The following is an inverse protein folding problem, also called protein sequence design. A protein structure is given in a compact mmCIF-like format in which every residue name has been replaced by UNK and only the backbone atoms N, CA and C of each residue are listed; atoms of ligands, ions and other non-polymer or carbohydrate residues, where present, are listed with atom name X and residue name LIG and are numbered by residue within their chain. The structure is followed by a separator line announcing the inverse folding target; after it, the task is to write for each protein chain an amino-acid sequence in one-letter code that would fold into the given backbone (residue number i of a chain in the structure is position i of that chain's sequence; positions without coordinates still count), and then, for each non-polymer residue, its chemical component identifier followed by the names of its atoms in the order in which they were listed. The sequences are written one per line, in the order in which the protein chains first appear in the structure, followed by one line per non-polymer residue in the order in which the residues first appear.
data_IF_155100516328
#
_entry.id   IF_155100516328
#
_cell.length_a   1.000
_cell.length_b   1.000
_cell.length_c   1.000
_cell.angle_alpha   90.00
_cell.angle_beta   90.00
_cell.angle_gamma   90.00
#
_symmetry.space_group_name_H-M   'P 1'
#
loop_
_entity.id
_entity.type
_entity.pdbx_description
1 polymer ?
#
# COMPACT_ATOMS: atom_id res chain seq x y z
N UNK A 1 -21.35 33.02 -49.64
CA UNK A 1 -20.08 32.61 -49.42
C UNK A 1 -20.06 32.04 -47.74
N UNK A 2 -19.16 31.15 -47.55
CA UNK A 2 -18.99 30.49 -46.05
C UNK A 2 -19.83 29.61 -45.38
N UNK A 3 -20.38 28.46 -45.89
CA UNK A 3 -19.69 26.70 -45.54
C UNK A 3 -19.72 26.63 -43.98
N UNK A 4 -20.62 25.44 -44.08
CA UNK A 4 -20.67 24.33 -43.00
C UNK A 4 -19.64 23.63 -42.82
N UNK A 5 -18.98 23.55 -41.72
CA UNK A 5 -17.75 22.59 -41.70
C UNK A 5 -18.09 21.36 -41.18
N UNK A 6 -18.57 20.51 -41.61
CA UNK A 6 -19.25 19.18 -41.16
C UNK A 6 -17.54 18.41 -41.20
N UNK A 7 -17.32 17.87 -39.62
CA UNK A 7 -16.40 17.16 -38.99
C UNK A 7 -16.35 15.46 -40.09
N UNK A 8 -15.28 15.39 -40.48
CA UNK A 8 -15.20 14.20 -41.21
C UNK A 8 -14.53 12.99 -39.64
N UNK A 9 -15.62 11.83 -39.92
CA UNK A 9 -15.27 10.95 -38.81
C UNK A 9 -13.69 10.05 -39.17
N UNK A 10 -12.59 9.97 -37.90
CA UNK A 10 -11.73 9.76 -37.96
C UNK A 10 -11.99 7.66 -37.96
N UNK A 11 -10.54 7.16 -38.99
CA UNK A 11 -11.36 6.22 -39.59
C UNK A 11 -10.53 4.93 -38.30
N UNK A 12 -11.30 4.18 -37.82
CA UNK A 12 -10.98 2.83 -36.64
C UNK A 12 -9.87 2.02 -37.57
N UNK A 13 -9.22 1.90 -37.18
CA UNK A 13 -8.02 0.46 -38.42
C UNK A 13 -7.48 -0.19 -36.65
N UNK A 14 -7.72 -0.67 -35.76
CA UNK A 14 -6.83 -2.03 -35.36
C UNK A 14 -6.76 -3.29 -36.54
N UNK A 15 -5.45 -3.12 -36.32
CA UNK A 15 -4.66 -4.23 -36.72
C UNK A 15 -2.89 -3.84 -36.85
N UNK A 16 -2.24 -4.62 -35.46
CA UNK A 16 -1.06 -4.76 -35.76
C UNK A 16 -0.36 -5.42 -34.27
N UNK A 17 -0.24 -6.44 -35.04
CA UNK A 17 0.43 -7.75 -34.31
C UNK A 17 1.85 -7.68 -34.54
N UNK A 18 2.30 -7.32 -33.47
CA UNK A 18 3.87 -7.07 -33.59
C UNK A 18 4.49 -8.22 -32.20
N UNK A 19 5.24 -8.80 -33.00
CA UNK A 19 6.13 -9.88 -31.65
C UNK A 19 7.20 -9.47 -31.00
N UNK A 20 6.78 -9.99 -29.42
CA UNK A 20 7.64 -9.88 -28.44
C UNK A 20 9.34 -10.30 -28.51
N UNK A 21 9.88 -9.33 -29.52
CA UNK A 21 11.29 -9.39 -29.60
C UNK A 21 12.09 -8.98 -28.34
N UNK A 22 12.90 -9.89 -27.30
CA UNK A 22 13.51 -9.19 -26.23
C UNK A 22 14.48 -8.25 -26.24
N UNK A 23 14.23 -7.06 -26.56
CA UNK A 23 15.04 -5.97 -27.07
C UNK A 23 15.74 -5.35 -25.04
N UNK A 24 17.23 -5.69 -25.54
CA UNK A 24 17.78 -4.90 -24.28
C UNK A 24 17.72 -3.47 -23.85
N UNK A 25 17.53 -3.47 -22.81
CA UNK A 25 16.75 -2.13 -22.48
C UNK A 25 17.91 -1.15 -22.59
N UNK A 26 18.29 -0.45 -23.42
CA UNK A 26 19.62 0.57 -23.46
C UNK A 26 20.01 1.43 -22.20
N UNK A 27 20.42 1.59 -21.65
CA UNK A 27 20.45 2.31 -20.11
C UNK A 27 19.94 3.89 -20.48
N UNK A 28 19.30 4.14 -20.32
CA UNK A 28 18.45 5.46 -20.82
C UNK A 28 19.15 6.53 -20.08
N UNK A 29 20.50 7.44 -20.79
CA UNK A 29 21.61 8.50 -20.60
C UNK A 29 20.43 9.46 -19.43
N UNK A 30 21.76 9.49 -18.57
CA UNK A 30 20.94 10.00 -17.10
C UNK A 30 20.91 11.71 -17.48
N UNK A 31 19.63 12.22 -17.49
CA UNK A 31 19.84 14.33 -18.02
C UNK A 31 20.74 14.43 -16.83
N UNK A 32 21.25 13.91 -16.23
CA UNK A 32 22.14 14.78 -14.81
C UNK A 32 23.25 14.22 -14.67
N UNK A 33 24.86 14.72 -14.34
CA UNK A 33 25.84 13.66 -13.76
C UNK A 33 25.40 12.92 -12.41
N UNK A 34 26.43 12.11 -12.26
CA UNK A 34 25.61 11.54 -11.00
C UNK A 34 26.03 12.62 -10.07
N UNK A 35 27.44 13.31 -10.04
CA UNK A 35 28.05 13.98 -9.16
C UNK A 35 27.96 15.44 -9.09
N UNK A 36 26.40 15.70 -9.96
CA UNK A 36 25.91 17.28 -9.94
C UNK A 36 25.51 17.51 -8.65
N UNK A 37 26.16 18.81 -7.87
CA UNK A 37 25.85 19.36 -6.21
C UNK A 37 24.15 19.56 -6.28
N UNK A 38 23.66 19.01 -5.34
CA UNK A 38 22.01 19.12 -5.17
C UNK A 38 22.41 20.45 -4.58
N UNK A 39 21.86 21.41 -5.04
CA UNK A 39 21.40 22.79 -3.81
C UNK A 39 20.71 21.91 -2.78
N UNK A 40 20.22 21.96 -1.92
CA UNK A 40 19.15 21.65 -0.89
C UNK A 40 19.10 23.43 -0.13
N UNK A 41 17.94 24.00 -0.56
CA UNK A 41 17.42 24.99 0.52
C UNK A 41 16.45 24.20 1.01
N UNK A 42 16.92 24.16 2.29
CA UNK A 42 16.03 24.22 4.13
C UNK A 42 15.23 25.59 4.30
N UNK A 43 13.69 25.43 3.99
CA UNK A 43 12.98 26.74 4.94
C UNK A 43 12.44 25.96 6.22
N UNK A 44 12.57 26.65 7.51
CA UNK A 44 11.65 26.33 8.96
C UNK A 44 10.70 26.67 8.35
N UNK A 45 9.66 25.55 8.71
CA UNK A 45 8.10 25.74 9.00
C UNK A 45 8.21 26.16 10.14
N UNK A 46 7.47 27.57 10.33
CA UNK A 46 7.06 28.33 11.53
C UNK A 46 5.69 28.59 11.56
N UNK A 47 4.46 27.18 12.07
CA UNK A 47 3.62 27.00 12.07
C UNK A 47 2.97 28.08 13.34
N UNK A 48 1.71 28.85 13.03
CA UNK A 48 1.10 29.49 14.44
C UNK A 48 0.20 28.51 15.21
N UNK A 49 -0.30 28.67 16.55
CA UNK A 49 -0.67 28.00 17.16
C UNK A 49 -2.12 27.51 16.92
N UNK A 50 -2.99 28.20 15.86
CA UNK A 50 -3.98 27.60 15.55
C UNK A 50 -3.53 26.06 14.08
N UNK A 51 -2.51 26.77 13.58
CA UNK A 51 -2.02 25.48 12.46
C UNK A 51 -1.58 24.47 13.48
N UNK A 52 -0.38 24.69 14.53
CA UNK A 52 -0.07 23.65 15.92
C UNK A 52 -1.21 22.74 16.20
N UNK A 53 -2.61 23.16 16.32
CA UNK A 53 -3.68 22.65 16.26
C UNK A 53 -4.24 21.74 15.53
N UNK A 54 -4.00 21.92 14.27
CA UNK A 54 -4.83 21.43 13.43
C UNK A 54 -3.83 20.13 12.77
N UNK A 55 -2.39 20.13 12.97
CA UNK A 55 -1.47 19.66 12.85
C UNK A 55 -1.45 17.97 13.91
N UNK A 56 -1.78 18.56 15.64
CA UNK A 56 -1.75 18.07 16.38
C UNK A 56 -3.01 17.06 16.22
N UNK A 57 -4.26 17.54 15.86
CA UNK A 57 -5.83 16.95 15.81
C UNK A 57 -5.25 16.15 14.68
N UNK A 58 -4.94 16.18 13.39
CA UNK A 58 -4.69 15.42 12.35
C UNK A 58 -3.73 14.22 12.54
N UNK A 59 -2.61 14.26 13.78
CA UNK A 59 -1.91 13.36 13.55
C UNK A 59 -2.66 12.72 14.52
N UNK A 60 -3.00 12.52 15.51
CA UNK A 60 -4.37 12.15 16.64
C UNK A 60 -5.13 11.29 16.13
N UNK A 61 -5.60 11.77 15.25
CA UNK A 61 -6.79 11.11 14.16
C UNK A 61 -6.14 9.97 13.54
N UNK A 62 -5.00 9.90 12.67
CA UNK A 62 -4.25 9.48 11.89
C UNK A 62 -3.48 8.00 12.51
N UNK A 63 -3.09 8.40 13.99
CA UNK A 63 -2.32 7.24 14.88
C UNK A 63 -3.64 6.39 15.63
N UNK A 64 -4.51 7.05 15.75
CA UNK A 64 -5.73 5.97 16.09
C UNK A 64 -6.33 5.49 14.69
N UNK A 65 -6.58 5.62 13.61
CA UNK A 65 -6.71 4.66 12.95
C UNK A 65 -5.66 3.70 12.41
N UNK A 66 -4.46 4.67 12.53
CA UNK A 66 -3.40 2.94 12.58
C UNK A 66 -3.72 1.88 13.26
N UNK A 67 -3.48 2.88 15.03
CA UNK A 67 -3.52 1.85 15.82
C UNK A 67 -4.67 0.59 15.50
N UNK A 68 -5.67 1.34 15.65
CA UNK A 68 -6.88 0.48 15.08
C UNK A 68 -6.92 -0.47 14.37
N UNK A 69 -6.02 -0.48 13.09
CA UNK A 69 -5.70 -1.30 11.91
C UNK A 69 -4.92 -2.43 12.38
N UNK A 70 -3.67 -2.11 12.71
CA UNK A 70 -2.54 -2.95 13.88
C UNK A 70 -3.63 -3.74 14.56
N UNK A 71 -4.35 -3.51 15.58
CA UNK A 71 -5.01 -4.45 16.31
C UNK A 71 -5.95 -5.25 15.72
N UNK A 72 -6.77 -5.14 14.77
CA UNK A 72 -7.49 -5.80 14.04
C UNK A 72 -6.86 -7.24 13.14
N UNK A 73 -5.75 -6.44 12.53
CA UNK A 73 -4.72 -6.92 11.55
C UNK A 73 -3.58 -8.08 12.19
N UNK A 74 -3.71 -7.78 13.50
CA UNK A 74 -2.59 -8.71 14.61
C UNK A 74 -3.45 -9.88 14.96
N UNK A 75 -5.12 -9.79 15.20
CA UNK A 75 -6.13 -10.82 15.85
C UNK A 75 -6.17 -11.70 14.52
N UNK A 76 -6.63 -11.10 13.45
CA UNK A 76 -6.80 -11.79 12.14
C UNK A 76 -5.55 -12.67 11.71
N UNK A 77 -4.10 -11.67 11.59
CA UNK A 77 -2.60 -12.84 11.72
C UNK A 77 -2.76 -13.74 12.79
N UNK A 78 -3.67 -13.81 13.74
CA UNK A 78 -3.41 -14.63 14.99
C UNK A 78 -4.43 -16.13 14.23
N UNK A 79 -5.78 -15.39 13.92
CA UNK A 79 -6.40 -16.71 13.72
C UNK A 79 -6.45 -17.42 12.36
N UNK A 80 -5.38 -16.78 11.41
CA UNK A 80 -5.13 -17.54 10.17
C UNK A 80 -3.61 -18.75 10.69
N UNK A 81 -3.33 -18.10 11.62
CA UNK A 81 -2.33 -18.81 12.05
C UNK A 81 -2.33 -20.15 12.76
N UNK A 82 -3.95 -20.30 14.08
CA UNK A 82 -4.82 -21.06 14.34
C UNK A 82 -5.19 -22.00 13.21
N UNK A 83 -5.23 -21.28 11.82
CA UNK A 83 -6.03 -22.33 11.32
C UNK A 83 -5.91 -23.97 10.47
N UNK A 84 -6.62 -24.49 11.00
CA UNK A 84 -5.64 -26.29 10.51
C UNK A 84 -5.21 -26.12 8.58
N UNK A 85 -5.75 -25.24 8.44
CA UNK A 85 -5.25 -25.24 6.74
C UNK A 85 -4.06 -24.71 6.66
N UNK A 86 -3.88 -23.90 7.49
CA UNK A 86 -2.91 -22.99 7.53
C UNK A 86 -1.13 -24.02 7.68
N UNK A 87 -2.35 -25.04 8.76
CA UNK A 87 -0.87 -25.80 9.03
C UNK A 87 -0.61 -26.58 7.89
N UNK A 88 -1.52 -27.14 7.26
CA UNK A 88 -1.23 -28.13 6.38
C UNK A 88 -0.36 -27.47 5.02
N UNK A 89 -0.94 -26.46 4.63
CA UNK A 89 -0.52 -25.14 3.65
C UNK A 89 1.15 -25.38 4.07
N UNK A 90 1.53 -24.85 5.26
CA UNK A 90 2.74 -24.95 5.82
C UNK A 90 4.02 -25.82 5.43
N UNK A 91 2.99 -27.30 5.72
CA UNK A 91 3.92 -28.94 5.40
C UNK A 91 4.25 -28.96 4.23
N UNK A 92 3.31 -28.56 3.10
CA UNK A 92 3.71 -28.38 1.96
C UNK A 92 5.43 -28.40 0.75
N UNK A 93 5.92 -29.27 0.20
CA UNK A 93 7.33 -28.89 -0.44
C UNK A 93 7.65 -27.58 -0.45
N UNK A 94 9.08 -27.15 -0.50
CA UNK A 94 10.06 -26.20 -0.57
C UNK A 94 10.92 -25.98 -1.54
N UNK A 95 11.19 -27.51 -1.87
CA UNK A 95 12.60 -27.64 -2.76
C UNK A 95 12.77 -26.86 -4.17
N UNK A 96 10.89 -27.01 -5.27
CA UNK A 96 11.25 -26.62 -6.39
C UNK A 96 10.82 -25.48 -6.54
N UNK A 97 10.61 -24.75 -7.20
CA UNK A 97 10.15 -23.19 -7.60
C UNK A 97 8.56 -23.34 -7.68
N UNK A 98 8.44 -24.46 -8.43
CA UNK A 98 6.78 -24.87 -8.75
C UNK A 98 6.06 -25.06 -7.58
N UNK A 99 6.76 -25.94 -6.57
CA UNK A 99 6.44 -26.42 -5.00
C UNK A 99 6.34 -25.02 -4.53
N UNK A 100 7.26 -24.66 -4.11
CA UNK A 100 7.03 -22.64 -3.38
C UNK A 100 5.88 -22.22 -3.81
N UNK A 101 5.62 -21.98 -5.31
CA UNK A 101 4.45 -21.06 -5.51
C UNK A 101 3.45 -21.71 -5.50
N UNK A 102 3.30 -23.11 -5.35
CA UNK A 102 1.96 -23.91 -4.97
C UNK A 102 1.46 -23.45 -3.39
N UNK A 103 3.09 -24.02 -2.46
CA UNK A 103 2.86 -23.45 -1.03
C UNK A 103 2.46 -22.19 -1.17
N UNK A 104 3.02 -20.95 -1.67
CA UNK A 104 2.82 -19.72 -1.45
C UNK A 104 0.92 -19.53 -1.69
N UNK A 105 0.77 -19.93 -3.08
CA UNK A 105 -0.71 -19.71 -3.30
C UNK A 105 -1.96 -20.34 -2.18
N UNK A 106 -1.56 -21.24 -1.35
CA UNK A 106 -2.32 -22.01 -0.64
C UNK A 106 -2.53 -20.99 0.75
N UNK A 107 -1.15 -21.03 1.16
CA UNK A 107 -1.14 -19.68 1.65
C UNK A 107 -1.83 -18.78 1.49
N UNK A 108 -1.66 -17.74 1.08
CA UNK A 108 -2.34 -16.69 0.46
C UNK A 108 -3.85 -17.01 0.38
N UNK A 109 -4.18 -18.20 -0.14
CA UNK A 109 -5.81 -18.50 -0.38
C UNK A 109 -6.62 -18.52 1.01
N UNK A 110 -5.54 -19.57 2.39
CA UNK A 110 -5.92 -19.01 3.81
C UNK A 110 -6.15 -17.77 4.31
N UNK A 111 -5.28 -16.47 3.80
CA UNK A 111 -5.24 -15.52 4.37
C UNK A 111 -5.57 -15.18 3.29
N UNK A 112 -6.29 -14.87 2.20
CA UNK A 112 -7.50 -14.44 2.07
C UNK A 112 -8.80 -14.90 2.23
N UNK A 113 -8.56 -15.77 2.73
CA UNK A 113 -10.62 -16.46 3.47
C UNK A 113 -10.44 -15.35 4.82
N UNK A 114 -9.27 -15.86 5.63
CA UNK A 114 -9.43 -14.56 6.95
C UNK A 114 -9.42 -13.29 7.02
N UNK A 115 -9.59 -12.39 5.38
CA UNK A 115 -9.83 -11.25 4.86
C UNK A 115 -8.03 -10.89 5.60
N UNK A 116 -6.92 -11.50 5.61
CA UNK A 116 -5.63 -10.48 5.61
C UNK A 116 -4.79 -10.76 4.59
N UNK A 117 -5.24 -9.25 3.87
CA UNK A 117 -4.49 -8.80 2.44
C UNK A 117 -4.85 -7.13 3.17
N UNK A 118 -3.46 -6.55 2.41
CA UNK A 118 -3.50 -4.89 2.01
C UNK A 118 -5.02 -4.69 1.57
N UNK A 119 -5.29 -4.58 0.38
CA UNK A 119 -6.12 -4.47 0.08
C UNK A 119 -7.45 -4.37 1.03
N UNK A 120 -7.70 -5.33 1.92
CA UNK A 120 -8.31 -5.14 2.97
C UNK A 120 -7.93 -4.59 4.16
N UNK A 121 -6.86 -4.40 4.33
CA UNK A 121 -6.37 -3.35 5.71
C UNK A 121 -6.54 -1.91 4.65
N UNK A 122 -6.28 -1.79 4.14
CA UNK A 122 -6.79 -0.37 3.06
C UNK A 122 -8.39 -0.02 3.37
N UNK A 123 -9.28 -0.91 2.34
CA UNK A 123 -10.88 -1.11 3.04
C UNK A 123 -11.11 -0.87 4.49
N UNK A 124 -10.77 -1.59 5.45
CA UNK A 124 -11.23 -1.65 7.07
C UNK A 124 -10.55 -0.12 7.08
N UNK A 125 -9.33 0.23 6.78
CA UNK A 125 -8.82 2.27 7.38
C UNK A 125 -10.01 3.22 6.65
N UNK A 126 -10.45 2.61 5.65
CA UNK A 126 -11.05 3.50 4.97
C UNK A 126 -12.91 3.85 5.54
N UNK A 127 -12.80 2.27 6.28
CA UNK A 127 -14.08 2.32 6.36
C UNK A 127 -14.10 2.62 8.23
N UNK A 128 -12.98 3.06 8.59
CA UNK A 128 -12.89 3.88 10.00
C UNK A 128 -12.69 5.44 9.81
N UNK A 129 -13.44 5.84 9.01
CA UNK A 129 -13.25 7.18 8.22
C UNK A 129 -14.88 8.02 8.55
N UNK A 130 -15.42 7.92 10.14
CA UNK A 130 -16.47 8.08 10.07
C UNK A 130 -16.44 9.03 11.63
N UNK A 131 -17.65 9.65 11.10
CA UNK A 131 -17.61 11.36 12.12
C UNK A 131 -16.45 12.10 11.74
N UNK A 132 -15.89 12.60 13.24
CA UNK A 132 -14.93 13.71 12.83
C UNK A 132 -13.34 13.25 12.35
N UNK A 133 -13.65 12.18 12.55
CA UNK A 133 -12.32 11.19 11.87
C UNK A 133 -12.19 11.57 10.69
N UNK A 134 -13.49 11.60 9.52
CA UNK A 134 -13.49 11.71 8.13
C UNK A 134 -12.91 13.20 7.99
N UNK A 135 -13.22 14.22 8.72
CA UNK A 135 -12.73 15.12 8.77
C UNK A 135 -11.38 16.02 8.95
N UNK A 136 -10.60 14.78 9.44
CA UNK A 136 -9.18 15.36 9.98
C UNK A 136 -7.94 13.79 9.00
N UNK A 137 -8.52 12.95 8.49
CA UNK A 137 -7.68 11.56 7.98
C UNK A 137 -8.84 12.03 6.42
N UNK A 138 -8.19 12.71 5.38
CA UNK A 138 -8.65 11.59 4.09
C UNK A 138 -8.42 10.58 3.21
N UNK A 139 -9.17 10.51 2.47
CA UNK A 139 -9.39 9.03 2.35
C UNK A 139 -8.24 8.02 1.74
N UNK A 140 -7.44 8.82 1.21
CA UNK A 140 -6.21 8.50 1.00
C UNK A 140 -5.09 8.60 1.43
N UNK A 141 -5.57 9.06 2.93
CA UNK A 141 -4.09 8.53 4.17
C UNK A 141 -4.79 7.75 4.24
N UNK A 142 -6.21 7.33 4.94
CA UNK A 142 -6.14 6.15 5.66
C UNK A 142 -5.64 5.01 4.91
N UNK A 143 -5.93 5.23 3.59
CA UNK A 143 -5.82 4.37 2.64
C UNK A 143 -3.95 3.82 2.88
N UNK A 144 -3.48 4.86 2.62
CA UNK A 144 -1.70 4.35 3.10
C UNK A 144 -1.66 4.08 4.68
N UNK A 145 -1.98 4.53 5.44
CA UNK A 145 -1.94 4.06 6.93
C UNK A 145 -2.46 2.69 7.26
N UNK A 146 -3.62 2.15 5.88
CA UNK A 146 -3.79 0.34 6.29
C UNK A 146 -2.64 -0.36 5.87
N UNK A 147 -2.34 0.52 4.53
CA UNK A 147 -0.88 -0.22 4.11
C UNK A 147 0.14 -0.19 5.20
N UNK A 148 0.85 0.81 5.94
CA UNK A 148 1.90 0.83 6.47
C UNK A 148 1.16 0.11 7.94
N UNK A 149 0.16 -0.17 8.13
CA UNK A 149 -0.04 -0.74 9.40
C UNK A 149 0.11 -2.58 9.07
N UNK A 150 -0.59 -2.69 7.98
CA UNK A 150 -0.44 -3.91 7.59
C UNK A 150 1.05 -4.57 6.97
N UNK A 151 1.83 -3.37 6.57
CA UNK A 151 3.36 -3.61 5.98
C UNK A 151 4.40 -4.36 7.48
N UNK A 152 3.70 -3.37 8.37
CA UNK A 152 4.12 -3.62 9.79
C UNK A 152 3.69 -5.04 10.75
N UNK A 153 2.14 -5.57 10.46
CA UNK A 153 2.04 -6.41 11.15
C UNK A 153 2.88 -8.14 10.22
N UNK A 154 2.92 -7.70 8.58
CA UNK A 154 3.85 -8.80 7.73
C UNK A 154 5.03 -8.50 8.64
N UNK A 155 5.74 -7.73 8.95
CA UNK A 155 6.79 -7.81 9.64
C UNK A 155 7.21 -8.23 10.82
N UNK A 156 6.12 -8.07 11.49
CA UNK A 156 6.02 -8.89 12.77
C UNK A 156 5.62 -10.41 12.79
N UNK A 157 4.91 -10.42 11.34
CA UNK A 157 4.67 -12.17 11.80
C UNK A 157 5.99 -12.93 10.86
N UNK A 158 6.62 -12.36 10.76
CA UNK A 158 8.05 -12.57 9.87
C UNK A 158 8.96 -12.80 10.98
N UNK A 159 9.16 -11.90 12.19
CA UNK A 159 9.87 -12.36 13.54
C UNK A 159 10.94 -11.04 12.91
N UNK A 160 10.40 -10.31 11.74
CA UNK A 160 12.22 -9.21 11.40
C UNK A 160 11.84 -7.94 12.07
N UNK A 161 10.63 -8.15 12.95
CA UNK A 161 10.63 -6.70 14.02
C UNK A 161 9.91 -7.45 15.26
N UNK A 162 10.51 -7.03 16.50
CA UNK A 162 9.84 -6.91 17.98
C UNK A 162 8.74 -5.82 18.05
N UNK A 163 7.57 -5.99 18.64
CA UNK A 163 6.30 -5.23 18.99
C UNK A 163 6.42 -3.78 18.06
N UNK A 164 4.82 -4.06 17.49
CA UNK A 164 4.44 -2.95 16.26
C UNK A 164 3.77 -1.98 17.01
N UNK A 165 3.81 -1.54 18.33
CA UNK A 165 3.07 -0.60 18.62
C UNK A 165 3.54 0.77 18.54
N UNK A 166 3.65 1.76 17.65
CA UNK A 166 3.85 2.80 17.79
C UNK A 166 3.46 3.64 19.71
N UNK A 167 4.44 3.65 20.15
CA UNK A 167 4.34 3.96 21.48
C UNK A 167 3.88 5.70 21.55
N UNK A 168 2.97 5.82 21.65
CA UNK A 168 2.65 7.26 21.63
C UNK A 168 3.38 7.98 22.81
N UNK A 169 4.00 8.93 22.18
CA UNK A 169 4.34 10.36 23.79
C UNK A 169 2.83 11.06 23.62
N UNK A 170 2.37 11.57 24.54
CA UNK A 170 1.51 11.96 24.43
C UNK A 170 1.97 13.17 25.21
#
# INVERSE_FOLDING_TARGET
MHTEGVYPPAPTTIVGGGDRAGGERKPRARKRPKDAPTHVRSWPLRPDLGQCRVIRTRFSAGVRVYNAVLGEFIARARAVKSDPMFAAARALPRRNKKQRAARRAALDAVAAAHGFSDRQAQSFASSLRQSWVREHVPAQEAQNLGARAFDAVKQWQLGKKRETRSRVFI
#
